data_IF_070638367245
#
_entry.id   IF_070638367245
#
_cell.length_a   1.000
_cell.length_b   1.000
_cell.length_c   1.000
_cell.angle_alpha   90.00
_cell.angle_beta   90.00
_cell.angle_gamma   90.00
#
_symmetry.space_group_name_H-M   'P 1'
#
loop_
_entity.id
_entity.type
_entity.pdbx_description
1 polymer ?
#
# COMPACT_ATOMS: atom_id res chain seq x y z
N UNK A 1 -10.93 -22.68 -10.10
CA UNK A 1 -11.41 -21.09 -9.83
C UNK A 1 -11.69 -21.08 -8.48
N UNK A 2 -12.02 -22.15 -7.59
CA UNK A 2 -12.64 -22.00 -6.68
C UNK A 2 -11.60 -21.79 -5.20
N UNK A 3 -10.44 -22.39 -5.48
CA UNK A 3 -9.08 -21.89 -4.05
C UNK A 3 -8.99 -21.07 -3.87
N UNK A 4 -8.84 -19.95 -4.80
CA UNK A 4 -8.32 -18.67 -5.02
C UNK A 4 -9.32 -18.01 -4.12
N UNK A 5 -10.57 -17.87 -4.54
CA UNK A 5 -11.54 -17.39 -4.61
C UNK A 5 -11.95 -17.31 -2.84
N UNK A 6 -12.31 -18.66 -2.80
CA UNK A 6 -11.86 -19.29 -1.13
C UNK A 6 -10.98 -18.91 -0.47
N UNK A 7 -9.85 -18.28 -0.62
CA UNK A 7 -8.38 -18.05 0.57
C UNK A 7 -8.55 -16.11 0.28
N UNK A 8 -9.04 -15.37 -0.65
CA UNK A 8 -9.69 -14.33 -0.99
C UNK A 8 -10.99 -13.41 0.36
N UNK A 9 -11.59 -14.77 0.05
CA UNK A 9 -12.82 -14.40 0.91
C UNK A 9 -12.42 -14.94 2.72
N UNK A 10 -11.59 -15.85 2.64
CA UNK A 10 -11.04 -16.30 3.90
C UNK A 10 -10.12 -15.01 4.78
N UNK A 11 -9.19 -13.74 4.06
CA UNK A 11 -8.41 -12.67 4.16
C UNK A 11 -9.37 -11.75 4.37
N UNK A 12 -10.04 -11.65 3.22
CA UNK A 12 -11.57 -10.58 3.64
C UNK A 12 -12.49 -10.55 4.65
N UNK A 13 -12.35 -11.91 5.64
CA UNK A 13 -13.31 -12.19 6.36
C UNK A 13 -12.73 -11.70 7.89
N UNK A 14 -13.87 -10.53 8.18
CA UNK A 14 -13.36 -9.61 9.78
C UNK A 14 -13.02 -10.80 11.26
N UNK A 15 -13.62 -12.26 10.86
CA UNK A 15 -13.10 -13.06 11.95
C UNK A 15 -12.52 -14.11 11.72
N UNK A 16 -11.68 -14.49 10.60
CA UNK A 16 -10.29 -14.50 10.61
C UNK A 16 -9.52 -14.71 11.95
N UNK A 17 -8.67 -15.74 12.20
CA UNK A 17 -8.07 -15.39 13.42
C UNK A 17 -6.27 -14.63 13.11
N UNK A 18 -6.07 -14.67 11.59
CA UNK A 18 -5.00 -13.41 11.49
C UNK A 18 -5.77 -11.80 11.24
N UNK A 19 -7.10 -11.43 11.17
CA UNK A 19 -7.58 -10.17 11.21
C UNK A 19 -8.14 -9.97 12.72
N UNK A 20 -8.41 -10.90 13.29
CA UNK A 20 -8.40 -10.81 14.70
C UNK A 20 -6.93 -10.42 15.80
N UNK A 21 -6.09 -11.11 15.05
CA UNK A 21 -4.42 -10.73 15.46
C UNK A 21 -3.73 -9.21 15.14
N UNK A 22 -4.36 -8.74 14.21
CA UNK A 22 -4.07 -7.77 13.67
C UNK A 22 -4.78 -6.67 14.24
N UNK A 23 -6.08 -7.19 14.66
CA UNK A 23 -6.81 -5.85 15.84
C UNK A 23 -6.05 -6.00 17.19
N UNK A 24 -5.66 -7.06 17.76
CA UNK A 24 -5.11 -7.29 19.03
C UNK A 24 -3.43 -6.41 18.74
N UNK A 25 -3.03 -6.20 17.82
CA UNK A 25 -1.45 -5.49 17.02
C UNK A 25 -1.55 -4.61 16.78
N UNK A 26 -2.01 -3.37 16.74
CA UNK A 26 -2.41 -2.15 15.88
C UNK A 26 -1.20 -2.17 15.21
N UNK A 27 0.06 -1.80 16.10
CA UNK A 27 1.19 -1.11 15.56
C UNK A 27 1.67 -2.39 14.01
N UNK A 28 1.59 -3.49 14.41
CA UNK A 28 2.29 -4.41 13.20
C UNK A 28 1.74 -3.87 11.92
N UNK A 29 0.22 -3.67 12.01
CA UNK A 29 -0.70 -3.26 10.49
C UNK A 29 -0.44 -1.51 10.42
N UNK A 30 -0.03 -0.96 11.02
CA UNK A 30 0.12 0.79 10.67
C UNK A 30 1.55 0.42 10.73
N UNK A 31 2.12 -0.34 11.35
CA UNK A 31 3.86 -0.17 10.98
C UNK A 31 4.18 -0.84 9.15
N UNK A 32 3.98 -2.18 9.04
CA UNK A 32 3.81 -2.55 7.83
C UNK A 32 3.17 -1.72 6.61
N UNK A 33 2.05 -0.79 6.97
CA UNK A 33 0.98 0.31 6.01
C UNK A 33 2.28 1.52 5.80
N UNK A 34 2.86 1.46 7.02
CA UNK A 34 3.29 3.31 6.88
C UNK A 34 4.70 2.68 6.01
N UNK A 35 5.43 1.39 6.06
CA UNK A 35 6.65 1.64 5.55
C UNK A 35 6.12 1.05 3.85
N UNK A 36 5.12 0.40 3.41
CA UNK A 36 5.12 0.77 2.13
C UNK A 36 4.38 2.17 1.94
N UNK A 37 3.40 2.80 2.64
CA UNK A 37 3.03 4.74 2.27
C UNK A 37 4.45 4.75 1.70
N UNK A 38 5.50 4.96 2.67
CA UNK A 38 7.25 5.76 2.68
C UNK A 38 7.60 4.92 1.29
N UNK A 39 7.80 3.57 0.82
CA UNK A 39 7.96 3.29 -0.66
C UNK A 39 7.39 4.02 -1.88
N UNK A 40 5.94 4.12 -1.70
CA UNK A 40 5.42 4.34 -2.52
C UNK A 40 5.41 6.41 -2.74
N UNK A 41 5.75 7.00 -1.31
CA UNK A 41 6.15 7.72 -1.75
C UNK A 41 7.68 8.22 -1.82
N UNK A 42 8.54 7.77 -1.86
CA UNK A 42 9.67 7.59 -2.44
C UNK A 42 9.80 7.01 -3.92
N UNK A 43 8.98 6.19 -4.13
CA UNK A 43 9.57 6.13 -5.89
C UNK A 43 8.10 7.23 -6.70
N UNK A 44 7.15 7.47 -6.23
CA UNK A 44 6.60 8.77 -6.65
C UNK A 44 7.23 10.16 -7.03
N UNK A 45 7.82 10.40 -5.86
CA UNK A 45 8.72 11.59 -6.02
C UNK A 45 10.29 11.59 -7.15
N UNK A 46 10.79 10.08 -6.64
CA UNK A 46 11.99 9.73 -7.30
C UNK A 46 11.46 9.84 -8.97
N UNK A 47 10.27 9.04 -9.30
CA UNK A 47 9.15 8.93 -10.47
C UNK A 47 9.33 10.38 -11.16
N UNK A 48 8.78 11.18 -10.20
CA UNK A 48 8.35 12.68 -10.42
C UNK A 48 9.76 13.19 -11.44
N UNK A 49 11.03 13.58 -10.25
CA UNK A 49 12.04 13.97 -10.51
C UNK A 49 12.93 13.61 -11.36
N UNK A 50 13.12 12.00 -11.91
CA UNK A 50 13.73 11.49 -12.79
C UNK A 50 12.98 11.51 -14.70
N UNK A 51 11.54 11.35 -14.19
CA UNK A 51 11.05 11.41 -15.74
C UNK A 51 10.77 10.13 -16.46
N UNK A 52 11.43 9.30 -15.36
CA UNK A 52 11.79 7.86 -16.17
C UNK A 52 11.05 6.47 -15.00
N UNK A 53 10.42 6.73 -14.54
CA UNK A 53 9.98 5.91 -13.05
C UNK A 53 9.62 3.95 -13.98
N UNK A 54 10.33 3.31 -13.27
CA UNK A 54 9.84 1.62 -13.50
C UNK A 54 8.29 1.56 -13.38
N UNK A 55 7.71 0.80 -14.16
CA UNK A 55 6.96 0.17 -14.36
C UNK A 55 6.72 -1.30 -13.72
N UNK A 56 5.99 -2.18 -13.66
CA UNK A 56 5.89 -3.62 -12.34
C UNK A 56 6.55 -4.81 -13.06
N UNK A 57 6.81 -4.41 -14.14
CA UNK A 57 8.26 -5.17 -14.94
C UNK A 57 9.49 -4.63 -15.39
N UNK A 58 9.49 -4.08 -14.33
CA UNK A 58 10.81 -2.89 -14.85
C UNK A 58 11.10 -2.33 -16.04
N UNK A 59 10.59 -2.40 -17.17
CA UNK A 59 9.99 -1.10 -18.17
C UNK A 59 9.79 -0.11 -17.49
N UNK A 60 11.11 0.81 -18.37
CA UNK A 60 10.78 2.26 -18.12
C UNK A 60 9.70 3.03 -19.02
N UNK A 61 8.78 3.93 -17.69
CA UNK A 61 7.62 4.74 -18.57
C UNK A 61 8.26 5.86 -18.77
N UNK A 62 7.95 6.67 -19.57
CA UNK A 62 7.97 7.70 -20.34
C UNK A 62 7.10 8.53 -20.42
N UNK A 63 7.10 9.96 -20.80
CA UNK A 63 6.05 10.82 -21.07
C UNK A 63 5.12 10.90 -20.13
N UNK A 64 4.04 11.30 -20.86
CA UNK A 64 2.46 11.14 -19.28
C UNK A 64 2.69 10.23 -18.52
N UNK A 65 2.50 8.92 -19.23
CA UNK A 65 2.44 7.85 -18.43
C UNK A 65 3.66 7.78 -17.29
N UNK A 66 4.47 8.08 -17.14
CA UNK A 66 5.39 8.45 -16.05
C UNK A 66 5.04 9.14 -15.08
N UNK A 67 4.29 10.58 -15.69
CA UNK A 67 3.97 11.58 -14.48
C UNK A 67 2.94 10.89 -14.02
N UNK A 68 1.94 10.57 -14.35
CA UNK A 68 0.86 9.51 -14.28
C UNK A 68 0.93 8.47 -12.84
N UNK A 69 1.77 7.72 -13.55
CA UNK A 69 2.16 6.26 -12.72
C UNK A 69 2.76 7.12 -11.43
N UNK A 70 3.50 8.27 -11.54
CA UNK A 70 4.66 8.64 -10.40
C UNK A 70 3.40 9.27 -9.49
N UNK A 71 2.52 10.15 -10.12
CA UNK A 71 1.06 10.31 -8.99
C UNK A 71 0.45 10.03 -8.12
N UNK A 72 -0.27 8.49 -9.10
CA UNK A 72 -0.57 7.69 -8.40
C UNK A 72 0.13 7.17 -7.06
N UNK A 73 1.24 6.46 -7.28
CA UNK A 73 2.07 6.46 -5.88
C UNK A 73 2.55 7.16 -5.31
N UNK A 74 2.26 8.35 -4.99
CA UNK A 74 2.48 9.70 -4.58
C UNK A 74 0.75 9.67 -3.34
N UNK A 75 -0.13 9.41 -4.53
CA UNK A 75 -1.65 9.58 -3.92
C UNK A 75 -1.51 8.17 -2.82
N UNK A 76 -1.46 7.62 -3.52
CA UNK A 76 -1.58 6.02 -2.87
C UNK A 76 -0.79 5.78 -1.26
N UNK A 77 0.27 6.65 -0.92
CA UNK A 77 1.33 6.50 -0.65
C UNK A 77 0.78 7.65 0.33
N UNK A 78 0.43 8.59 0.47
CA UNK A 78 0.13 9.68 1.52
C UNK A 78 -1.26 8.96 2.22
N UNK A 79 -1.78 8.45 1.39
CA UNK A 79 -3.10 7.58 2.25
C UNK A 79 -2.91 6.71 3.05
N UNK A 80 -2.13 5.58 2.59
CA UNK A 80 -1.06 4.63 3.42
C UNK A 80 -0.33 5.28 4.40
N UNK A 81 0.13 6.51 4.32
CA UNK A 81 0.61 6.85 5.42
C UNK A 81 -0.58 7.36 6.34
N UNK A 82 -1.47 8.25 5.74
CA UNK A 82 -2.60 8.72 6.61
C UNK A 82 -3.25 7.21 7.53
N UNK A 83 -3.66 6.00 6.69
CA UNK A 83 -4.13 5.26 7.36
C UNK A 83 -2.99 4.44 8.40
N UNK A 84 -2.03 4.60 8.12
CA UNK A 84 -0.89 3.96 9.34
C UNK A 84 -0.84 4.83 10.61
N UNK A 85 -0.73 6.23 10.32
CA UNK A 85 -0.68 6.75 11.47
C UNK A 85 -2.78 7.11 12.24
N UNK A 86 -3.34 6.96 11.51
CA UNK A 86 -4.72 6.25 12.13
C UNK A 86 -4.70 5.11 12.73
N UNK A 87 -4.11 4.08 12.59
CA UNK A 87 -4.10 2.78 13.71
C UNK A 87 -2.92 2.59 14.01
N UNK A 88 -2.27 3.87 14.30
CA UNK A 88 -1.66 3.74 15.57
C UNK A 88 -1.38 4.75 16.26
N UNK A 89 -2.82 5.82 16.47
CA UNK A 89 -3.49 6.36 17.50
C UNK A 89 -4.83 6.11 17.82
N UNK A 90 -5.44 5.54 16.66
CA UNK A 90 -6.90 4.59 17.53
C UNK A 90 -6.81 3.28 17.14
N UNK A 91 -5.73 2.58 17.26
CA UNK A 91 -6.59 1.33 16.58
C UNK A 91 -6.27 0.93 15.43
N UNK A 92 -6.54 -0.51 15.20
CA UNK A 92 -7.34 -1.11 14.22
C UNK A 92 -8.68 -1.33 14.15
N UNK A 93 -9.35 -0.93 12.69
CA UNK A 93 -10.75 -1.45 12.59
C UNK A 93 -11.14 -2.57 12.46
#
# INVERSE_FOLDING_TARGET
MNELMNRAIMIGDRDSSANRWLREHPLVLGGFTGVIGLLLLFYGISGLKSGSPRGKFGVQLTGGAATVTSMIRLIMGIGLLIFAAYVAFFGAP
#
